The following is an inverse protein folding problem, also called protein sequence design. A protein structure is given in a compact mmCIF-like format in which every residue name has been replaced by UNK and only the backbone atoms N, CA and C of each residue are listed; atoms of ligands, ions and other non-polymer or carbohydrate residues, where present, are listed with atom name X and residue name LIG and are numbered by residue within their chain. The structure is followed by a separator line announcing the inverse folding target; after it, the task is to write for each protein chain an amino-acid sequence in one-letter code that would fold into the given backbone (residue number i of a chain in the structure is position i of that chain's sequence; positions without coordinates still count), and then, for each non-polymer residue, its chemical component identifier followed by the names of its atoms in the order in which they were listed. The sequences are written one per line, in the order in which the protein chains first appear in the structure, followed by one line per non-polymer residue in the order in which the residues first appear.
data_IF_398245494130
#
_entry.id   IF_398245494130
#
_cell.length_a   1.000
_cell.length_b   1.000
_cell.length_c   1.000
_cell.angle_alpha   90.00
_cell.angle_beta   90.00
_cell.angle_gamma   90.00
#
_symmetry.space_group_name_H-M   'P 1'
#
loop_
_entity.id
_entity.type
_entity.pdbx_description
1 polymer ?
#
# COMPACT_ATOMS: atom_id res chain seq x y z
N UNK A 1 2.16 10.15 -3.77
CA UNK A 1 1.49 9.86 -5.01
C UNK A 1 2.16 9.98 -6.48
N UNK A 2 1.75 11.51 -6.50
CA UNK A 2 1.77 11.84 -7.59
C UNK A 2 3.43 12.31 -8.20
N UNK A 3 4.45 12.20 -6.95
CA UNK A 3 5.89 12.63 -7.50
C UNK A 3 6.36 11.56 -7.87
N UNK A 4 5.75 10.36 -7.53
CA UNK A 4 6.51 8.66 -7.95
C UNK A 4 5.81 8.63 -9.10
N UNK A 5 4.86 9.36 -10.05
CA UNK A 5 4.11 8.57 -11.20
C UNK A 5 4.94 8.54 -12.18
N UNK A 6 6.35 9.00 -12.45
CA UNK A 6 6.91 9.00 -13.30
C UNK A 6 7.95 7.59 -13.41
N UNK A 7 8.29 7.07 -11.81
CA UNK A 7 9.10 5.95 -11.39
C UNK A 7 8.38 4.45 -11.79
N UNK A 8 6.91 4.80 -11.48
CA UNK A 8 6.32 3.59 -11.81
C UNK A 8 5.99 3.28 -12.98
N UNK A 9 5.92 1.76 -12.86
CA UNK A 9 5.97 1.68 -14.86
C UNK A 9 4.74 0.59 -14.56
N UNK A 10 3.83 0.60 -13.10
CA UNK A 10 2.37 -0.43 -13.39
C UNK A 10 1.79 0.29 -12.77
N UNK A 11 1.40 1.47 -12.30
CA UNK A 11 0.56 2.39 -12.07
C UNK A 11 0.42 3.77 -12.46
N UNK A 12 -0.63 3.95 -13.07
CA UNK A 12 -0.42 5.60 -13.32
C UNK A 12 -1.33 6.46 -12.20
N UNK A 13 -0.92 7.30 -11.46
CA UNK A 13 -1.09 8.42 -10.61
C UNK A 13 -2.87 8.95 -11.15
N UNK A 14 -3.20 9.32 -12.65
CA UNK A 14 -4.19 9.96 -13.22
C UNK A 14 -5.51 9.22 -13.67
N UNK A 15 -5.34 7.16 -13.51
CA UNK A 15 -6.21 6.72 -13.39
C UNK A 15 -6.16 6.26 -12.35
N UNK A 16 -5.50 6.26 -11.05
CA UNK A 16 -5.92 6.54 -9.83
C UNK A 16 -7.24 7.72 -9.39
N UNK A 17 -6.70 8.62 -9.61
CA UNK A 17 -7.82 9.61 -9.30
C UNK A 17 -8.81 9.48 -10.46
N UNK A 18 -8.50 9.15 -11.36
CA UNK A 18 -10.14 8.78 -12.28
C UNK A 18 -10.68 8.10 -11.76
N UNK A 19 -10.38 6.82 -11.36
CA UNK A 19 -11.24 5.81 -10.49
C UNK A 19 -12.12 6.18 -9.51
N UNK A 20 -11.00 7.20 -8.01
CA UNK A 20 -11.11 7.94 -7.75
C UNK A 20 -12.85 8.49 -7.80
N UNK A 21 -12.85 9.66 -8.52
CA UNK A 21 -13.71 10.26 -9.12
C UNK A 21 -15.07 9.25 -9.68
N UNK A 22 -14.82 8.31 -10.51
CA UNK A 22 -16.07 7.71 -10.66
C UNK A 22 -16.41 6.91 -9.72
N UNK A 23 -15.98 6.44 -8.92
CA UNK A 23 -16.40 5.53 -7.37
C UNK A 23 -17.53 6.92 -6.61
N UNK A 24 -16.94 7.86 -6.23
CA UNK A 24 -17.36 8.88 -6.30
C UNK A 24 -18.94 9.46 -6.44
N UNK A 25 -18.76 9.70 -8.01
CA UNK A 25 -20.01 9.92 -8.46
C UNK A 25 -21.05 8.87 -8.84
N UNK A 26 -20.37 7.61 -8.59
CA UNK A 26 -22.08 6.48 -8.62
C UNK A 26 -22.41 6.16 -7.57
N UNK A 27 -22.28 6.63 -6.50
CA UNK A 27 -22.50 6.77 -4.94
C UNK A 27 -22.54 7.43 -4.46
N UNK A 28 -23.85 8.11 -3.84
CA UNK A 28 -23.90 8.95 -3.07
C UNK A 28 -23.58 8.72 -1.34
N UNK A 29 -22.70 9.16 -0.81
CA UNK A 29 -22.50 9.23 0.48
C UNK A 29 -21.46 7.75 0.86
N UNK A 30 -20.52 7.71 -0.20
CA UNK A 30 -19.54 6.83 0.20
C UNK A 30 -18.50 6.95 1.20
N UNK A 31 -18.16 6.63 2.49
CA UNK A 31 -17.24 6.93 3.33
C UNK A 31 -15.79 6.90 2.63
N UNK A 32 -14.86 8.23 3.11
CA UNK A 32 -13.45 8.07 2.50
C UNK A 32 -12.96 6.93 3.15
N UNK A 33 -12.94 5.99 3.82
CA UNK A 33 -12.40 4.40 3.89
C UNK A 33 -12.88 3.51 3.14
N UNK A 34 -13.71 3.79 2.49
CA UNK A 34 -13.84 2.80 1.53
C UNK A 34 -12.69 3.33 -0.04
N UNK A 35 -12.63 4.39 0.31
CA UNK A 35 -11.67 5.08 -1.38
C UNK A 35 -10.57 4.77 -1.31
N UNK A 36 -10.12 5.55 0.20
CA UNK A 36 -9.13 5.22 1.07
C UNK A 36 -8.23 4.49 2.50
N UNK A 37 -8.25 2.99 2.38
CA UNK A 37 -7.79 2.46 3.63
C UNK A 37 -7.17 3.19 4.90
N UNK A 38 -6.30 3.98 4.01
CA UNK A 38 -5.52 4.67 5.68
C UNK A 38 -6.27 5.78 6.28
N UNK A 39 -8.16 5.68 5.57
CA UNK A 39 -8.81 6.95 6.59
C UNK A 39 -9.85 5.40 7.21
N UNK A 40 -9.31 4.34 7.23
CA UNK A 40 -10.11 3.48 8.31
C UNK A 40 -9.84 3.47 9.89
N UNK A 41 -10.53 2.87 10.51
CA UNK A 41 -10.06 2.69 11.84
C UNK A 41 -9.44 1.33 12.03
N UNK A 42 -8.37 1.25 12.38
CA UNK A 42 -7.24 0.27 12.70
C UNK A 42 -7.46 -0.40 14.48
N UNK A 43 -8.31 0.18 15.19
CA UNK A 43 -8.72 -0.18 16.18
C UNK A 43 -8.24 -1.62 16.04
N UNK A 44 -7.59 -2.41 17.27
CA UNK A 44 -7.97 -4.11 17.64
C UNK A 44 -7.46 -4.52 15.99
N UNK A 45 -6.93 -4.21 15.43
CA UNK A 45 -6.20 -4.77 14.17
C UNK A 45 -4.72 -5.22 14.94
N UNK A 46 -4.38 -6.26 14.66
CA UNK A 46 -3.04 -7.00 14.85
C UNK A 46 -1.97 -6.14 14.45
N UNK A 47 -0.86 -7.46 13.99
CA UNK A 47 0.74 -6.62 13.61
C UNK A 47 0.43 -6.11 12.01
N UNK A 48 0.56 -5.11 11.52
CA UNK A 48 0.65 -4.56 10.03
C UNK A 48 2.15 -4.93 9.42
N UNK A 49 1.98 -5.28 8.42
CA UNK A 49 3.10 -5.51 7.67
C UNK A 49 3.12 -4.73 6.00
N UNK A 50 3.88 -3.92 5.60
CA UNK A 50 4.06 -3.06 4.61
C UNK A 50 5.30 -3.54 3.78
N UNK A 51 4.53 -3.67 2.63
CA UNK A 51 5.62 -4.18 1.39
C UNK A 51 5.39 -3.40 0.56
N UNK A 52 6.03 -2.63 0.15
CA UNK A 52 6.32 -1.59 -1.31
C UNK A 52 7.37 -1.71 -2.20
N UNK A 53 6.82 -0.91 -3.05
CA UNK A 53 8.17 -1.12 -4.24
C UNK A 53 8.13 0.74 -3.68
N UNK A 54 9.48 0.57 -3.38
CA UNK A 54 9.95 2.45 -3.06
C UNK A 54 9.92 3.54 -4.46
N UNK A 55 9.90 3.09 -5.12
CA UNK A 55 9.10 3.70 -6.40
C UNK A 55 7.89 3.39 -7.24
N UNK A 56 7.29 3.23 -6.74
CA UNK A 56 5.58 2.96 -6.76
C UNK A 56 4.92 3.99 -6.14
N UNK A 57 3.79 4.16 -7.12
CA UNK A 57 2.92 5.52 -6.91
C UNK A 57 2.12 4.93 -5.38
N UNK A 58 1.85 3.75 -5.06
CA UNK A 58 0.70 3.37 -3.68
C UNK A 58 1.78 3.72 -2.60
N UNK A 59 3.28 3.79 -2.69
CA UNK A 59 4.29 4.21 -1.44
C UNK A 59 3.99 5.50 -1.34
N UNK A 60 3.66 6.14 -1.76
CA UNK A 60 3.35 7.92 -1.56
C UNK A 60 2.35 7.82 -0.55
N UNK A 61 1.55 6.99 -0.35
CA UNK A 61 0.03 6.66 0.86
C UNK A 61 0.67 6.25 2.08
N UNK A 62 2.20 5.79 1.57
CA UNK A 62 2.82 4.82 3.33
C UNK A 62 2.13 6.13 4.62
N UNK A 63 2.75 7.31 4.53
CA UNK A 63 2.81 8.30 5.22
C UNK A 63 1.27 8.22 6.26
N UNK A 64 0.20 8.08 5.41
CA UNK A 64 -1.54 8.29 5.90
C UNK A 64 -1.32 6.82 6.45
N UNK A 65 -1.17 5.83 5.98
CA UNK A 65 -0.92 4.61 6.97
C UNK A 65 -0.12 4.53 7.88
N UNK A 66 0.84 4.99 8.05
CA UNK A 66 1.67 5.22 9.24
C UNK A 66 1.30 5.81 10.20
N UNK A 67 0.72 7.20 9.74
CA UNK A 67 -0.15 7.58 10.74
C UNK A 67 -1.63 7.29 11.67
N UNK A 68 -2.47 6.32 10.28
CA UNK A 68 -2.98 5.84 10.88
C UNK A 68 -3.12 4.78 12.37
N UNK A 69 -2.08 3.40 11.71
CA UNK A 69 -1.03 2.77 13.00
C UNK A 69 -0.68 3.63 14.14
N UNK A 70 -0.43 4.83 14.39
CA UNK A 70 -0.09 5.12 15.34
C UNK A 70 -0.95 5.92 16.14
N UNK A 71 -2.50 6.54 15.37
CA UNK A 71 -3.63 6.65 15.89
C UNK A 71 -4.40 5.90 16.63
N UNK A 72 -3.87 4.46 16.37
CA UNK A 72 -4.68 3.27 16.54
C UNK A 72 -3.68 2.93 17.78
N UNK A 73 -2.28 2.84 17.87
CA UNK A 73 -1.49 2.39 18.54
C UNK A 73 -1.20 0.72 17.61
N UNK A 74 -1.21 0.50 16.72
CA UNK A 74 -1.23 -0.50 16.21
C UNK A 74 0.77 -0.69 15.90
N UNK A 75 1.06 -1.92 16.35
CA UNK A 75 2.69 -2.39 15.50
C UNK A 75 2.64 -2.26 14.57
N UNK A 76 3.08 -1.61 13.58
CA UNK A 76 3.72 -2.07 12.24
C UNK A 76 5.07 -2.38 11.63
N UNK A 77 5.81 -2.98 10.37
CA UNK A 77 6.92 -2.68 9.84
C UNK A 77 6.51 -2.25 8.28
N UNK A 78 7.44 -1.95 8.23
CA UNK A 78 7.44 -1.55 6.74
C UNK A 78 9.19 -2.18 5.81
N UNK A 79 8.92 -3.05 4.58
CA UNK A 79 9.98 -2.92 3.62
C UNK A 79 9.54 -2.16 2.46
N UNK A 80 10.66 -1.14 2.38
CA UNK A 80 10.30 -0.52 0.60
C UNK A 80 11.68 -1.24 0.18
N UNK A 81 11.71 -1.55 -1.54
CA UNK A 81 12.20 -1.67 -2.06
C UNK A 81 12.47 -0.84 -3.30
N UNK A 82 13.71 -0.50 -3.72
CA UNK A 82 13.94 0.25 -4.97
C UNK A 82 13.86 -0.56 -6.09
N UNK A 83 13.46 -0.16 -7.21
CA UNK A 83 13.59 -0.70 -9.05
C UNK A 83 12.70 -1.83 -8.92
N UNK A 84 11.37 -1.62 -7.72
CA UNK A 84 10.46 -3.12 -8.18
C UNK A 84 9.30 -2.27 -8.92
N UNK A 85 8.31 -3.57 -8.81
CA UNK A 85 6.75 -3.03 -9.64
C UNK A 85 5.86 -3.35 -8.25
N UNK A 86 4.52 -2.54 -8.61
CA UNK A 86 3.80 -2.92 -7.98
C UNK A 86 3.50 -4.59 -7.41
N UNK A 87 3.10 -5.06 -6.30
CA UNK A 87 2.98 -6.45 -5.58
C UNK A 87 4.56 -7.02 -5.99
N UNK A 88 5.65 -6.83 -6.59
CA UNK A 88 6.85 -7.49 -6.71
C UNK A 88 7.09 -8.84 -5.88
N UNK A 89 6.49 -8.88 -4.59
CA UNK A 89 6.82 -9.64 -3.96
C UNK A 89 6.04 -11.27 -4.42
N UNK A 90 5.03 -10.93 -5.08
CA UNK A 90 4.23 -11.90 -5.70
C UNK A 90 5.07 -12.82 -7.35
N UNK A 91 6.08 -11.72 -7.51
CA UNK A 91 6.83 -12.12 -8.76
C UNK A 91 7.95 -12.95 -8.47
N UNK A 92 8.13 -13.95 -8.35
CA UNK A 92 9.17 -14.97 -8.27
C UNK A 92 10.04 -14.56 -8.71
N UNK A 93 10.59 -13.90 -9.90
CA UNK A 93 11.42 -13.82 -11.11
C UNK A 93 12.46 -12.87 -10.62
N UNK A 94 12.26 -11.84 -9.23
CA UNK A 94 13.28 -11.21 -8.36
C UNK A 94 13.92 -12.04 -7.66
N UNK A 95 15.05 -11.65 -7.03
CA UNK A 95 15.89 -11.87 -5.44
C UNK A 95 14.99 -11.23 -5.00
N UNK A 96 14.99 -9.91 -4.71
CA UNK A 96 14.30 -9.09 -3.92
C UNK A 96 12.99 -9.97 -3.17
N UNK A 97 12.49 -9.89 -4.47
CA UNK A 97 10.94 -10.65 -4.15
C UNK A 97 10.73 -12.66 -3.66
N UNK A 98 11.63 -12.86 -3.87
CA UNK A 98 12.18 -14.33 -3.03
C UNK A 98 11.98 -14.04 -1.92
N UNK A 99 13.24 -13.33 -1.32
CA UNK A 99 13.69 -13.04 0.11
C UNK A 99 12.33 -12.10 0.81
N UNK A 100 11.31 -11.18 -0.01
CA UNK A 100 10.33 -10.51 0.93
C UNK A 100 9.60 -11.88 0.59
N UNK A 101 8.91 -12.62 0.10
CA UNK A 101 8.16 -13.21 -0.07
C UNK A 101 8.21 -14.78 1.18
N UNK A 102 9.75 -15.08 1.61
CA UNK A 102 9.88 -15.63 2.52
C UNK A 102 9.44 -15.00 3.62
N UNK A 103 9.56 -13.60 3.82
CA UNK A 103 9.29 -12.92 5.56
C UNK A 103 8.26 -13.03 5.89
N UNK A 104 7.24 -12.68 4.29
CA UNK A 104 5.65 -12.45 4.30
C UNK A 104 5.14 -14.14 4.84
N UNK A 105 5.99 -15.14 4.71
CA UNK A 105 5.50 -16.53 4.84
C UNK A 105 5.85 -16.84 6.45
N UNK A 106 6.94 -16.54 6.47
CA UNK A 106 7.58 -16.46 7.82
C UNK A 106 6.54 -15.56 8.81
N UNK A 107 5.52 -14.35 8.59
CA UNK A 107 4.85 -13.91 9.46
C UNK A 107 3.98 -14.94 9.47
N UNK A 108 3.25 -15.31 8.53
CA UNK A 108 2.27 -15.79 8.30
C UNK A 108 2.34 -17.01 8.93
N UNK A 109 3.56 -17.74 9.71
CA UNK A 109 3.71 -18.96 10.39
C UNK A 109 3.44 -18.70 11.67
N UNK A 110 3.35 -17.29 12.52
CA UNK A 110 3.27 -17.24 13.97
C UNK A 110 2.09 -17.20 14.07
#
# INVERSE_FOLDING_TARGET
MQALNERDVSIDYAFMVTVEKFMRHGCKNVPDYMLSGSRGDFTGVGDIHFFYSADEVLYGALPDFEEACKRANVPYTVSARPKMVHCYCMLPIFKEAKEDFAKIVDILKK
#
